data_IF_871037641991
#
_entry.id   IF_871037641991
#
_cell.length_a   1.000
_cell.length_b   1.000
_cell.length_c   1.000
_cell.angle_alpha   90.00
_cell.angle_beta   90.00
_cell.angle_gamma   90.00
#
_symmetry.space_group_name_H-M   'P 1'
#
loop_
_entity.id
_entity.type
_entity.pdbx_description
1 polymer ?
#
# COMPACT_ATOMS: atom_id res chain seq x y z
N UNK A 1 13.91 33.25 -6.22
CA UNK A 1 13.25 34.00 -6.88
C UNK A 1 12.64 35.09 -6.20
N UNK A 2 12.51 36.27 -5.92
CA UNK A 2 11.97 37.82 -5.30
C UNK A 2 10.71 37.84 -6.41
N UNK A 3 9.52 37.44 -5.94
CA UNK A 3 7.83 37.75 -6.20
C UNK A 3 6.97 38.08 -5.00
N UNK A 4 6.44 39.46 -5.78
CA UNK A 4 5.11 39.70 -5.44
C UNK A 4 3.81 39.23 -5.50
N UNK A 5 3.27 38.89 -4.62
CA UNK A 5 2.09 38.09 -4.62
C UNK A 5 0.68 38.62 -4.32
N UNK A 6 -0.86 39.13 -5.06
CA UNK A 6 -1.67 39.26 -4.72
C UNK A 6 -2.83 37.75 -3.86
N UNK A 7 -3.25 38.21 -3.04
CA UNK A 7 -3.68 36.83 -2.37
C UNK A 7 -5.11 37.45 -2.15
N UNK A 8 -5.96 36.76 -2.30
CA UNK A 8 -7.36 36.71 -1.59
C UNK A 8 -7.43 36.82 0.23
N UNK A 9 -8.49 37.47 0.67
CA UNK A 9 -8.55 38.01 1.81
C UNK A 9 -8.23 36.28 2.68
N UNK A 10 -9.44 35.15 2.46
CA UNK A 10 -9.71 34.28 2.85
C UNK A 10 -8.30 33.47 2.20
N UNK A 11 -7.61 33.19 1.79
CA UNK A 11 -6.34 32.51 1.48
C UNK A 11 -5.44 33.05 2.14
N UNK A 12 -5.18 34.63 2.43
CA UNK A 12 -4.18 34.85 3.46
C UNK A 12 -4.02 34.27 4.55
N UNK A 13 -5.84 34.57 5.28
CA UNK A 13 -6.10 33.92 6.67
C UNK A 13 -5.59 32.88 6.63
N UNK A 14 -6.22 31.81 5.71
CA UNK A 14 -5.67 30.12 5.46
C UNK A 14 -4.42 29.95 6.07
N UNK A 15 -3.92 30.56 4.99
CA UNK A 15 -2.25 30.72 5.40
C UNK A 15 -0.93 30.98 6.04
N UNK A 16 -1.48 32.57 7.08
CA UNK A 16 -1.35 32.74 8.66
C UNK A 16 -2.09 31.43 9.61
N UNK A 17 -3.36 31.32 9.58
CA UNK A 17 -2.95 29.83 10.32
C UNK A 17 -2.80 28.56 10.06
N UNK A 18 -2.16 28.31 8.90
CA UNK A 18 -1.43 27.14 8.59
C UNK A 18 -0.18 27.45 8.85
N UNK A 19 0.89 28.45 8.72
CA UNK A 19 1.74 29.02 9.35
C UNK A 19 2.39 28.59 10.93
N UNK A 20 1.41 28.91 11.24
CA UNK A 20 0.54 28.95 13.45
C UNK A 20 0.86 27.39 13.59
N UNK A 21 0.01 26.96 13.20
CA UNK A 21 -0.14 25.82 13.30
C UNK A 21 1.16 24.53 13.02
N UNK A 22 2.09 24.56 11.96
CA UNK A 22 3.19 24.15 11.72
C UNK A 22 4.85 24.90 12.24
N UNK A 23 4.43 26.16 12.83
CA UNK A 23 5.58 26.89 13.18
C UNK A 23 6.36 27.47 12.25
N UNK A 24 5.75 27.87 11.05
CA UNK A 24 6.59 27.97 9.78
C UNK A 24 7.02 29.36 9.74
N UNK A 25 7.37 30.32 8.68
CA UNK A 25 7.19 31.55 8.63
C UNK A 25 6.39 31.60 7.71
N UNK A 26 5.90 32.95 7.00
CA UNK A 26 5.02 32.94 6.47
C UNK A 26 5.54 32.72 4.92
N UNK A 27 6.87 32.89 4.58
CA UNK A 27 7.51 32.20 2.67
C UNK A 27 7.23 31.16 2.99
N UNK A 28 7.91 30.34 4.03
CA UNK A 28 7.90 28.59 4.26
C UNK A 28 6.29 28.03 3.76
N UNK A 29 5.57 28.41 4.38
CA UNK A 29 4.30 27.70 4.41
C UNK A 29 3.44 28.22 2.85
N UNK A 30 3.60 29.17 2.53
CA UNK A 30 3.47 29.33 0.88
C UNK A 30 4.11 28.35 -0.07
N UNK A 31 5.33 28.68 -0.04
CA UNK A 31 6.36 27.58 -0.71
C UNK A 31 5.73 26.19 -0.52
N UNK A 32 5.61 25.97 0.70
CA UNK A 32 5.58 24.27 0.86
C UNK A 32 3.99 24.33 0.32
N UNK A 33 3.00 25.05 0.93
CA UNK A 33 1.50 24.73 -0.26
C UNK A 33 1.67 24.88 -1.59
N UNK A 34 2.13 26.15 -2.38
CA UNK A 34 2.35 25.92 -3.63
C UNK A 34 2.94 24.74 -4.11
N UNK A 35 4.36 24.21 -3.51
CA UNK A 35 4.84 22.70 -4.03
C UNK A 35 3.83 21.81 -3.65
N UNK A 36 2.93 21.41 -2.91
CA UNK A 36 2.29 20.72 -2.89
C UNK A 36 1.03 20.98 -3.77
N UNK A 37 0.23 21.65 -3.79
CA UNK A 37 -1.14 22.14 -5.09
C UNK A 37 -0.24 21.61 -6.23
N UNK A 38 0.87 22.33 -6.54
CA UNK A 38 1.47 21.76 -7.87
C UNK A 38 1.84 20.50 -8.53
N UNK A 39 2.44 19.84 -7.51
CA UNK A 39 2.96 18.26 -7.23
C UNK A 39 1.43 17.46 -7.55
N UNK A 40 -0.30 17.93 -6.54
CA UNK A 40 -0.97 17.62 -6.88
C UNK A 40 -1.81 17.81 -8.19
N UNK A 41 -1.78 18.68 -9.03
CA UNK A 41 -2.02 18.92 -10.30
C UNK A 41 -1.29 18.04 -10.92
N UNK A 42 -0.18 17.92 -11.17
CA UNK A 42 1.24 16.85 -11.48
C UNK A 42 0.37 15.23 -11.50
N UNK A 43 -0.55 15.06 -10.90
CA UNK A 43 -0.24 13.70 -10.72
C UNK A 43 -2.15 13.50 -10.40
N UNK A 44 -3.09 13.33 -11.44
CA UNK A 44 -3.40 11.94 -11.33
C UNK A 44 -2.20 11.36 -12.44
N UNK A 45 -1.54 10.83 -11.81
CA UNK A 45 -1.08 9.68 -12.56
C UNK A 45 -2.56 9.24 -12.61
N UNK A 46 -3.02 8.43 -13.73
CA UNK A 46 -4.07 8.01 -13.85
C UNK A 46 -4.00 6.78 -13.00
N UNK A 47 -4.25 6.66 -11.78
CA UNK A 47 -4.25 5.17 -10.88
C UNK A 47 -4.17 4.10 -11.90
N UNK A 48 -3.40 3.48 -12.71
CA UNK A 48 -3.62 2.45 -13.69
C UNK A 48 -4.13 1.25 -12.62
N UNK A 49 -5.44 1.13 -12.83
CA UNK A 49 -6.34 0.43 -11.94
C UNK A 49 -5.13 -0.63 -11.76
N UNK A 50 -5.04 -1.42 -10.90
CA UNK A 50 -4.33 -2.30 -10.71
C UNK A 50 -5.00 -3.52 -10.96
N UNK A 51 -4.09 -4.70 -12.08
CA UNK A 51 -4.25 -5.35 -12.68
C UNK A 51 -3.39 -6.69 -12.34
N UNK A 52 -4.43 -7.51 -12.16
CA UNK A 52 -3.60 -8.48 -12.20
C UNK A 52 -3.34 -9.72 -12.89
N UNK A 53 -2.06 -9.96 -13.93
CA UNK A 53 -1.67 -10.53 -14.53
C UNK A 53 -1.41 -12.35 -14.04
N UNK A 54 -2.47 -12.81 -14.40
CA UNK A 54 -2.69 -14.46 -13.75
C UNK A 54 -1.78 -15.30 -14.20
N UNK A 55 -0.59 -16.26 -13.89
CA UNK A 55 0.01 -17.51 -14.50
C UNK A 55 -0.56 -18.53 -13.91
N UNK A 56 -0.39 -19.59 -14.06
CA UNK A 56 -0.83 -21.00 -14.26
C UNK A 56 0.64 -21.24 -13.03
N UNK A 57 -0.01 -21.45 -11.70
CA UNK A 57 0.97 -21.64 -10.68
C UNK A 57 0.98 -23.30 -10.01
N UNK A 58 0.20 -24.17 -10.76
CA UNK A 58 0.44 -25.48 -10.53
C UNK A 58 0.05 -26.31 -9.25
N UNK A 59 -0.91 -25.26 -8.67
CA UNK A 59 -1.41 -25.47 -7.09
C UNK A 59 -2.38 -26.75 -7.80
N UNK A 60 -2.60 -27.64 -6.72
CA UNK A 60 -3.55 -28.92 -6.62
C UNK A 60 -4.62 -28.64 -5.34
N UNK A 61 -5.93 -28.29 -5.64
CA UNK A 61 -6.61 -28.59 -4.56
C UNK A 61 -6.38 -29.26 -3.27
N UNK A 62 -6.98 -28.44 -2.09
CA UNK A 62 -6.45 -28.89 -1.09
C UNK A 62 -4.93 -29.28 -0.69
N UNK A 63 -4.10 -29.18 -1.42
CA UNK A 63 -2.85 -28.99 -0.87
C UNK A 63 -2.34 -27.63 -1.24
N UNK A 64 -1.59 -27.30 0.25
CA UNK A 64 -1.07 -26.04 0.74
C UNK A 64 0.25 -26.23 0.42
N UNK A 65 1.34 -25.67 -0.91
CA UNK A 65 1.99 -25.36 -1.39
C UNK A 65 3.40 -25.07 -0.28
N UNK A 66 2.93 -23.99 0.98
CA UNK A 66 3.32 -23.49 2.06
C UNK A 66 3.45 -24.38 3.03
N UNK A 67 3.24 -25.33 3.30
CA UNK A 67 2.83 -26.60 4.58
C UNK A 67 3.14 -28.11 4.08
N UNK A 68 4.39 -28.25 3.09
CA UNK A 68 4.25 -29.58 2.54
C UNK A 68 4.87 -30.82 3.63
N UNK A 69 5.19 -30.00 4.81
CA UNK A 69 5.65 -30.61 5.85
C UNK A 69 4.47 -31.30 6.57
N UNK A 70 3.86 -30.39 6.61
CA UNK A 70 2.24 -31.44 7.21
C UNK A 70 1.75 -32.69 6.50
N UNK A 71 1.58 -32.23 5.18
CA UNK A 71 1.04 -32.94 4.51
C UNK A 71 1.79 -34.64 4.42
N UNK A 72 3.37 -34.73 3.99
CA UNK A 72 4.05 -35.98 4.79
C UNK A 72 3.66 -36.18 5.68
N UNK A 73 3.32 -35.43 7.03
CA UNK A 73 2.82 -36.29 8.17
C UNK A 73 1.96 -37.03 8.56
N UNK A 74 0.44 -36.32 7.57
CA UNK A 74 -0.58 -36.84 7.31
C UNK A 74 -0.64 -37.97 6.78
N UNK A 75 0.20 -38.33 5.32
CA UNK A 75 0.50 -39.60 4.96
C UNK A 75 0.95 -40.97 5.68
N UNK A 76 2.45 -40.13 6.31
CA UNK A 76 2.91 -41.10 6.93
C UNK A 76 2.32 -42.21 8.31
N UNK A 77 1.24 -41.21 8.89
CA UNK A 77 -0.15 -41.53 9.62
C UNK A 77 -1.15 -42.44 9.41
N UNK A 78 -1.59 -42.02 7.70
CA UNK A 78 -2.64 -42.60 6.25
C UNK A 78 -1.78 -43.90 6.51
N UNK A 79 -0.38 -43.80 6.24
CA UNK A 79 -0.05 -45.45 5.90
C UNK A 79 0.26 -46.18 6.89
N UNK A 80 0.50 -45.87 7.76
CA UNK A 80 0.39 -46.63 9.35
C UNK A 80 -1.10 -47.05 9.57
N UNK A 81 -1.74 -46.44 9.73
CA UNK A 81 -3.07 -46.84 9.66
C UNK A 81 -3.54 -47.56 9.01
N UNK A 82 -3.30 -47.61 7.63
CA UNK A 82 -3.37 -48.66 6.36
C UNK A 82 -3.06 -50.28 7.05
N UNK A 83 -1.37 -49.96 7.41
CA UNK A 83 -0.95 -51.15 7.60
C UNK A 83 -1.19 -51.53 8.67
N UNK A 84 -1.41 -51.07 9.52
CA UNK A 84 -2.57 -51.50 11.22
C UNK A 84 -3.74 -51.85 10.75
N UNK A 85 -4.33 -52.02 10.11
CA UNK A 85 -5.40 -52.85 9.28
C UNK A 85 -5.51 -53.54 8.43
N UNK A 86 -4.18 -54.07 7.71
CA UNK A 86 -4.64 -55.17 6.86
C UNK A 86 -3.14 -56.32 7.85
N UNK A 87 -3.02 -55.87 9.00
CA UNK A 87 -1.86 -56.93 9.74
C UNK A 87 -3.52 -58.07 10.23
N UNK A 88 -2.94 -59.30 10.02
CA UNK A 88 -3.28 -60.25 10.96
C UNK A 88 -3.91 -60.63 12.04
#
# INVERSE_FOLDING_TARGET
MRTTVTLDPDVAEKLHAYAHRHGLSFKKALNELLRRGLHSQQSPAERRRFQVDPHRGGFRPGIDAARLNQLIDELEVSDFIREAREAP
#
